data_IF_567660823647
#
_entry.id   IF_567660823647
#
_cell.length_a   1.000
_cell.length_b   1.000
_cell.length_c   1.000
_cell.angle_alpha   90.00
_cell.angle_beta   90.00
_cell.angle_gamma   90.00
#
_symmetry.space_group_name_H-M   'P 1'
#
loop_
_entity.id
_entity.type
_entity.pdbx_description
1 polymer ?
#
# COMPACT_ATOMS: atom_id res chain seq x y z
N UNK A 1 -50.60 29.79 -18.76
CA UNK A 1 -49.16 28.91 -17.87
C UNK A 1 -47.71 29.25 -18.72
N UNK A 2 -47.55 29.67 -19.96
CA UNK A 2 -46.12 29.35 -20.63
C UNK A 2 -45.56 30.74 -20.09
N UNK A 3 -45.68 31.53 -19.36
CA UNK A 3 -45.34 33.10 -19.06
C UNK A 3 -43.92 32.67 -17.80
N UNK A 4 -44.79 31.72 -16.63
CA UNK A 4 -43.83 31.33 -15.76
C UNK A 4 -42.97 30.44 -15.73
N UNK A 5 -42.43 29.79 -16.62
CA UNK A 5 -41.48 29.17 -17.32
C UNK A 5 -40.13 29.61 -17.72
N UNK A 6 -40.52 30.76 -18.72
CA UNK A 6 -39.55 31.27 -19.08
C UNK A 6 -38.34 32.40 -18.18
N UNK A 7 -38.86 33.16 -17.19
CA UNK A 7 -38.49 33.71 -16.06
C UNK A 7 -37.76 32.72 -15.49
N UNK A 8 -37.99 31.65 -15.22
CA UNK A 8 -37.28 31.01 -13.98
C UNK A 8 -36.32 30.20 -14.84
N UNK A 9 -36.25 30.15 -16.61
CA UNK A 9 -34.60 29.83 -16.87
C UNK A 9 -33.82 31.23 -17.12
N UNK A 10 -34.17 32.60 -17.66
CA UNK A 10 -33.26 33.59 -17.03
C UNK A 10 -32.57 33.77 -15.63
N UNK A 11 -32.70 33.68 -14.95
CA UNK A 11 -32.66 33.61 -13.27
C UNK A 11 -31.98 32.46 -13.07
N UNK A 12 -31.75 30.85 -13.50
CA UNK A 12 -30.31 30.29 -13.29
C UNK A 12 -29.47 30.41 -14.67
N UNK A 13 -29.68 30.99 -15.72
CA UNK A 13 -28.74 31.39 -16.27
C UNK A 13 -27.62 32.53 -16.20
N UNK A 14 -28.62 33.59 -15.19
CA UNK A 14 -27.58 34.79 -15.44
C UNK A 14 -26.84 34.26 -13.82
N UNK A 15 -27.16 33.56 -12.99
CA UNK A 15 -26.40 33.19 -11.76
C UNK A 15 -25.23 32.36 -12.24
N UNK A 16 -25.45 31.19 -13.19
CA UNK A 16 -23.85 30.42 -13.64
C UNK A 16 -22.98 31.54 -14.82
N UNK A 17 -23.53 32.42 -14.88
CA UNK A 17 -22.68 33.64 -15.99
C UNK A 17 -21.65 34.36 -14.85
N UNK A 18 -21.92 34.69 -13.86
CA UNK A 18 -21.42 35.57 -12.83
C UNK A 18 -20.12 35.09 -11.70
N UNK A 19 -19.72 33.79 -12.27
CA UNK A 19 -18.71 32.92 -11.61
C UNK A 19 -17.67 32.22 -12.28
N UNK A 20 -17.49 32.43 -13.61
CA UNK A 20 -16.34 32.17 -14.34
C UNK A 20 -15.67 33.32 -15.72
N UNK A 21 -14.82 33.75 -15.24
CA UNK A 21 -13.81 34.83 -16.16
C UNK A 21 -14.07 35.75 -16.99
N UNK A 22 -13.45 36.54 -16.58
CA UNK A 22 -12.77 37.40 -17.93
C UNK A 22 -12.53 38.57 -17.64
N UNK A 23 -11.53 39.36 -17.70
CA UNK A 23 -9.98 39.57 -18.97
C UNK A 23 -9.09 40.49 -18.01
N UNK A 24 -8.28 40.11 -18.35
CA UNK A 24 -7.10 40.45 -18.95
C UNK A 24 -6.50 41.81 -19.12
N UNK A 25 -5.47 42.31 -18.47
CA UNK A 25 -3.89 42.19 -19.18
C UNK A 25 -3.78 44.17 -19.60
N UNK A 26 -2.74 44.50 -19.10
CA UNK A 26 -2.36 45.62 -19.58
C UNK A 26 -0.59 45.32 -19.30
N UNK A 27 0.16 45.81 -19.92
CA UNK A 27 1.47 45.95 -19.42
C UNK A 27 2.10 47.30 -18.98
N UNK A 28 2.96 47.14 -18.10
CA UNK A 28 4.65 48.00 -17.98
C UNK A 28 5.38 47.29 -17.01
N UNK A 29 6.25 47.51 -17.08
CA UNK A 29 7.67 46.79 -16.61
C UNK A 29 8.18 47.30 -14.81
N UNK A 30 8.72 46.61 -14.08
CA UNK A 30 9.65 46.91 -13.17
C UNK A 30 10.11 45.65 -12.01
N UNK A 31 11.38 45.92 -12.46
CA UNK A 31 12.38 44.89 -11.51
C UNK A 31 12.30 45.43 -10.15
N UNK A 32 11.43 44.25 -9.27
CA UNK A 32 11.60 44.49 -8.05
C UNK A 32 12.66 43.11 -6.93
N UNK A 33 13.57 43.90 -6.76
CA UNK A 33 14.57 43.52 -5.48
C UNK A 33 13.68 43.66 -4.47
N UNK A 34 13.83 42.51 -3.16
CA UNK A 34 13.14 42.39 -2.18
C UNK A 34 14.30 41.99 -1.11
N UNK A 35 15.41 43.31 -0.59
CA UNK A 35 15.57 42.92 0.94
C UNK A 35 14.82 42.70 1.64
N UNK A 36 15.63 41.67 2.59
CA UNK A 36 14.85 41.68 3.78
C UNK A 36 14.74 43.05 5.02
N UNK A 37 13.49 42.82 5.59
CA UNK A 37 13.48 44.19 6.16
C UNK A 37 13.48 43.11 7.99
N UNK A 38 14.23 43.82 9.10
CA UNK A 38 14.79 42.82 10.10
C UNK A 38 13.63 43.33 11.38
N UNK A 39 13.51 42.11 12.48
CA UNK A 39 12.90 41.61 13.90
C UNK A 39 11.91 42.74 14.27
N UNK A 40 11.06 42.24 14.45
CA UNK A 40 9.76 42.86 15.55
C UNK A 40 9.80 41.22 16.18
N UNK A 41 9.47 41.62 17.96
CA UNK A 41 8.86 40.22 18.82
C UNK A 41 8.18 40.86 19.39
N UNK A 42 6.83 39.93 19.21
CA UNK A 42 6.11 40.20 20.20
C UNK A 42 5.94 39.04 20.92
N UNK A 43 5.63 39.33 22.48
CA UNK A 43 5.74 38.14 23.44
C UNK A 43 4.27 38.27 24.15
N UNK A 44 4.02 36.98 24.08
CA UNK A 44 2.89 36.08 24.99
C UNK A 44 1.22 36.78 25.06
N UNK A 45 0.37 35.55 25.26
CA UNK A 45 -0.74 34.95 25.41
C UNK A 45 -1.92 35.75 25.17
N UNK A 46 -2.94 35.45 24.64
CA UNK A 46 -4.33 35.64 25.18
C UNK A 46 -5.36 34.18 25.01
N UNK A 47 -5.89 33.48 25.67
CA UNK A 47 -6.60 31.75 25.58
C UNK A 47 -7.66 31.86 24.15
N UNK A 48 -7.70 31.14 23.39
CA UNK A 48 -9.25 30.50 23.11
C UNK A 48 -9.79 29.16 23.78
N UNK A 49 -11.07 29.61 24.17
CA UNK A 49 -11.93 28.75 25.14
C UNK A 49 -12.31 27.96 24.28
N UNK A 50 -12.53 26.50 24.41
CA UNK A 50 -13.21 25.38 24.10
C UNK A 50 -13.78 25.41 25.08
N UNK A 51 -14.86 26.03 25.48
CA UNK A 51 -16.27 25.53 26.19
C UNK A 51 -16.38 24.07 26.32
N UNK A 52 -16.30 23.61 27.52
CA UNK A 52 -16.62 22.09 27.63
C UNK A 52 -17.80 22.01 27.80
N UNK A 53 -18.22 20.94 27.08
CA UNK A 53 -19.83 20.17 27.16
C UNK A 53 -19.47 19.39 28.15
N UNK A 54 -19.99 19.38 29.31
CA UNK A 54 -20.04 18.42 29.96
C UNK A 54 -20.82 17.43 29.81
N UNK A 55 -20.55 15.67 29.84
CA UNK A 55 -20.85 14.42 29.68
C UNK A 55 -20.78 14.43 28.05
N UNK A 56 -19.42 14.16 27.95
CA UNK A 56 -18.83 12.83 26.94
C UNK A 56 -19.33 11.39 27.42
N UNK A 57 -20.11 11.03 26.88
CA UNK A 57 -20.21 9.16 27.06
C UNK A 57 -19.07 8.50 26.83
N UNK A 58 -18.01 8.61 27.87
CA UNK A 58 -17.27 7.16 27.02
C UNK A 58 -18.09 6.25 27.09
N UNK A 59 -17.98 6.33 25.65
CA UNK A 59 -18.16 5.16 24.93
C UNK A 59 -16.83 4.06 25.46
N UNK A 60 -17.00 3.47 26.68
CA UNK A 60 -16.24 2.13 26.74
C UNK A 60 -16.01 1.32 25.47
N UNK A 61 -14.47 1.65 25.16
CA UNK A 61 -14.59 0.68 23.96
C UNK A 61 -14.08 -0.54 24.35
N UNK A 62 -14.98 -1.32 24.23
CA UNK A 62 -14.55 -2.86 24.25
C UNK A 62 -13.31 -2.73 23.84
N UNK A 63 -12.43 -3.48 25.07
CA UNK A 63 -11.25 -4.18 24.94
C UNK A 63 -11.53 -5.48 23.91
N UNK A 64 -11.42 -5.55 23.00
CA UNK A 64 -11.50 -6.51 21.28
C UNK A 64 -10.54 -7.51 21.78
N UNK A 65 -10.30 -8.27 22.25
CA UNK A 65 -9.33 -9.72 22.28
C UNK A 65 -8.25 -9.43 21.15
N UNK A 66 -7.04 -9.55 21.09
CA UNK A 66 -6.29 -9.22 19.88
C UNK A 66 -6.51 -10.58 19.35
N UNK A 67 -6.73 -11.07 18.27
CA UNK A 67 -6.71 -12.71 17.99
C UNK A 67 -5.30 -12.68 17.45
N UNK A 68 -4.54 -13.30 18.64
CA UNK A 68 -3.09 -14.03 18.35
C UNK A 68 -3.03 -15.25 17.55
N UNK A 69 -3.99 -15.57 17.30
CA UNK A 69 -4.05 -17.18 15.79
C UNK A 69 -3.75 -16.79 15.06
N UNK A 70 -3.87 -15.38 14.17
CA UNK A 70 -3.94 -15.67 13.14
C UNK A 70 -2.50 -15.57 12.34
N UNK A 71 -2.48 -16.48 11.43
CA UNK A 71 -1.04 -16.80 10.59
C UNK A 71 -1.29 -15.78 9.04
N UNK A 72 -0.11 -15.87 8.37
CA UNK A 72 -0.12 -15.24 6.94
C UNK A 72 0.07 -16.50 6.18
N UNK A 73 -0.96 -16.17 5.05
CA UNK A 73 -0.84 -17.30 3.83
C UNK A 73 0.07 -16.26 2.93
N UNK A 74 1.00 -16.57 2.53
CA UNK A 74 1.98 -15.58 1.70
C UNK A 74 1.37 -16.82 0.05
N UNK A 75 1.02 -16.01 -1.09
CA UNK A 75 0.93 -16.49 -2.55
C UNK A 75 2.27 -16.27 -3.14
N UNK A 76 2.94 -17.21 -3.03
CA UNK A 76 4.45 -17.26 -3.91
C UNK A 76 4.04 -17.09 -5.32
N UNK A 77 3.61 -15.91 -6.15
CA UNK A 77 3.50 -16.22 -7.59
C UNK A 77 5.04 -15.12 -8.30
N UNK A 78 5.95 -14.95 -7.02
CA UNK A 78 6.94 -14.02 -7.64
C UNK A 78 8.34 -14.04 -8.85
N UNK A 79 8.01 -15.15 -9.38
CA UNK A 79 8.20 -16.20 -10.89
C UNK A 79 7.08 -15.56 -12.14
N UNK A 80 5.88 -15.23 -11.71
CA UNK A 80 5.03 -15.06 -12.57
C UNK A 80 4.46 -13.35 -12.96
N UNK A 81 4.61 -13.07 -14.41
CA UNK A 81 3.89 -12.00 -14.96
C UNK A 81 2.66 -11.77 -14.63
N UNK A 82 1.80 -11.27 -13.79
CA UNK A 82 0.35 -11.40 -13.41
C UNK A 82 -0.29 -10.36 -13.40
N UNK A 83 -1.54 -10.51 -15.00
CA UNK A 83 -1.92 -9.16 -15.20
C UNK A 83 -2.54 -8.20 -13.75
N UNK A 84 -2.38 -6.81 -14.28
CA UNK A 84 -2.58 -6.38 -12.97
C UNK A 84 -3.88 -6.21 -12.53
N UNK A 85 -4.99 -5.95 -13.64
CA UNK A 85 -6.54 -6.32 -13.24
C UNK A 85 -6.34 -7.63 -12.67
N UNK A 86 -6.02 -8.73 -12.83
CA UNK A 86 -6.61 -10.02 -12.29
C UNK A 86 -5.85 -9.89 -11.15
N UNK A 87 -4.60 -9.31 -10.33
CA UNK A 87 -4.17 -9.48 -9.59
C UNK A 87 -5.09 -8.25 -8.49
N UNK A 88 -5.48 -7.18 -9.10
CA UNK A 88 -6.31 -5.94 -8.30
C UNK A 88 -7.75 -7.00 -7.88
N UNK A 89 -8.09 -7.62 -8.85
CA UNK A 89 -9.54 -8.45 -8.36
C UNK A 89 -9.12 -9.19 -7.09
N UNK A 90 -8.35 -10.13 -7.15
CA UNK A 90 -8.10 -11.35 -5.98
C UNK A 90 -7.38 -10.11 -5.06
N UNK A 91 -6.81 -8.91 -4.89
CA UNK A 91 -6.77 -8.38 -3.60
C UNK A 91 -8.46 -7.63 -3.07
N UNK A 92 -9.32 -7.40 -4.13
CA UNK A 92 -10.28 -6.49 -3.78
C UNK A 92 -10.99 -7.94 -3.28
N UNK A 93 -10.96 -9.32 -3.63
CA UNK A 93 -12.21 -10.26 -3.42
C UNK A 93 -11.23 -10.87 -1.80
N UNK A 94 -9.95 -10.83 -1.36
CA UNK A 94 -9.43 -11.28 0.23
C UNK A 94 -9.90 -9.87 0.94
N UNK A 95 -9.47 -8.46 0.47
CA UNK A 95 -9.51 -7.55 1.10
C UNK A 95 -11.14 -7.78 1.58
N UNK A 96 -11.85 -7.88 0.99
CA UNK A 96 -13.34 -7.24 1.16
C UNK A 96 -14.30 -9.30 2.05
N UNK A 97 -13.55 -10.11 1.72
CA UNK A 97 -13.81 -11.08 2.70
C UNK A 97 -13.45 -10.66 4.01
N UNK A 98 -12.34 -10.28 3.91
CA UNK A 98 -11.87 -9.78 5.53
C UNK A 98 -12.54 -8.89 6.07
N UNK A 99 -13.69 -8.06 5.22
CA UNK A 99 -14.27 -6.74 5.73
C UNK A 99 -15.92 -7.47 5.87
N UNK A 100 -16.41 -8.50 5.34
CA UNK A 100 -17.92 -8.49 5.34
C UNK A 100 -18.01 -10.07 5.81
N UNK A 101 -17.08 -11.04 5.56
CA UNK A 101 -17.53 -12.26 6.18
C UNK A 101 -17.76 -12.35 7.99
N UNK A 102 -16.62 -10.90 8.72
CA UNK A 102 -17.10 -10.70 10.04
C UNK A 102 -18.22 -10.10 10.25
N UNK A 103 -19.49 -9.75 9.57
CA UNK A 103 -20.30 -9.11 9.77
C UNK A 103 -21.53 -9.73 9.77
N UNK A 104 -21.48 -10.32 9.23
CA UNK A 104 -22.83 -11.19 8.71
C UNK A 104 -23.25 -12.75 9.65
N UNK A 105 -24.22 -12.93 10.20
CA UNK A 105 -24.46 -14.43 11.49
C UNK A 105 -25.22 -14.97 10.28
N UNK A 106 -25.98 -14.52 9.11
CA UNK A 106 -27.49 -15.16 8.90
C UNK A 106 -27.77 -14.99 7.53
N UNK A 107 -26.71 -15.94 6.72
CA UNK A 107 -26.89 -16.34 5.20
C UNK A 107 -27.70 -16.90 4.48
N UNK A 108 -28.88 -16.05 4.55
CA UNK A 108 -30.14 -17.33 4.13
C UNK A 108 -30.69 -17.38 2.81
N UNK A 109 -29.63 -17.26 2.05
CA UNK A 109 -30.12 -17.51 0.62
C UNK A 109 -29.04 -18.54 -0.15
N UNK A 110 -28.55 -19.02 -0.03
CA UNK A 110 -27.46 -20.27 -0.75
C UNK A 110 -27.62 -21.71 -0.16
N UNK A 111 -27.50 -22.32 -1.89
CA UNK A 111 -28.03 -24.10 -1.55
C UNK A 111 -26.84 -24.24 -0.97
N UNK A 112 -26.88 -26.15 0.06
CA UNK A 112 -26.12 -26.41 0.79
C UNK A 112 -24.37 -26.58 0.97
N UNK A 113 -23.70 -26.96 -0.82
CA UNK A 113 -22.68 -26.82 -1.20
C UNK A 113 -22.17 -25.20 -1.63
N UNK A 114 -22.48 -23.92 -2.02
CA UNK A 114 -22.25 -22.54 -1.82
C UNK A 114 -22.17 -22.28 -0.01
N UNK A 115 -22.69 -22.89 0.59
CA UNK A 115 -22.94 -22.21 1.99
C UNK A 115 -21.99 -22.84 2.82
N UNK A 116 -21.19 -24.24 2.42
CA UNK A 116 -20.03 -24.95 2.64
C UNK A 116 -18.67 -23.95 2.56
N UNK A 117 -18.33 -23.28 1.15
CA UNK A 117 -17.76 -23.14 0.13
C UNK A 117 -17.61 -21.70 1.05
N UNK A 118 -18.64 -20.95 1.47
CA UNK A 118 -18.23 -19.56 1.93
C UNK A 118 -18.25 -19.70 3.31
N UNK A 119 -18.41 -20.71 4.04
CA UNK A 119 -18.16 -20.86 5.42
C UNK A 119 -16.71 -21.38 5.45
N UNK A 120 -15.76 -22.01 4.63
CA UNK A 120 -14.55 -22.48 4.87
C UNK A 120 -13.81 -21.52 4.07
N UNK A 121 -14.32 -20.48 3.42
CA UNK A 121 -13.72 -18.93 3.12
C UNK A 121 -13.64 -18.39 4.51
N UNK A 122 -14.54 -17.73 5.00
CA UNK A 122 -14.94 -17.20 6.27
C UNK A 122 -13.95 -18.09 7.36
N UNK A 123 -13.94 -19.27 7.60
CA UNK A 123 -13.04 -19.67 8.76
C UNK A 123 -11.48 -19.48 8.28
N UNK A 124 -11.33 -19.49 6.97
CA UNK A 124 -10.01 -19.53 6.33
C UNK A 124 -9.25 -18.01 6.79
N UNK A 125 -10.24 -17.04 6.46
CA UNK A 125 -10.28 -15.57 6.48
C UNK A 125 -9.84 -14.93 7.55
N UNK A 126 -10.58 -15.49 8.46
CA UNK A 126 -10.15 -15.53 10.13
C UNK A 126 -9.06 -15.77 10.39
N UNK A 127 -8.66 -16.80 10.27
CA UNK A 127 -7.18 -17.50 10.74
C UNK A 127 -5.86 -17.03 9.96
N UNK A 128 -6.33 -16.34 8.86
CA UNK A 128 -5.47 -15.81 8.04
C UNK A 128 -5.13 -14.35 7.98
N UNK A 129 -4.38 -13.76 7.90
CA UNK A 129 -4.05 -12.37 6.51
C UNK A 129 -2.99 -13.50 5.56
N UNK A 130 -3.29 -12.03 4.61
CA UNK A 130 -2.56 -12.81 2.91
C UNK A 130 -1.63 -11.58 2.73
N UNK A 131 -0.89 -12.07 1.87
CA UNK A 131 0.14 -12.02 1.50
C UNK A 131 0.66 -12.56 -0.11
N UNK A 132 0.70 -11.73 -1.40
CA UNK A 132 0.74 -12.02 -2.64
C UNK A 132 2.41 -11.53 -2.75
N UNK A 133 3.20 -12.26 -3.42
CA UNK A 133 3.70 -11.70 -3.95
C UNK A 133 4.06 -12.45 -5.52
N UNK A 134 4.64 -10.88 -5.81
CA UNK A 134 4.25 -11.35 -7.32
C UNK A 134 4.90 -10.22 -8.65
N UNK A 135 5.24 -10.36 -9.82
CA UNK A 135 5.55 -9.40 -10.97
C UNK A 135 4.17 -8.97 -11.77
N UNK A 136 4.25 -8.10 -11.92
CA UNK A 136 3.26 -7.43 -13.31
C UNK A 136 4.16 -7.54 -14.89
N UNK A 137 2.97 -7.86 -15.72
CA UNK A 137 3.85 -7.15 -17.01
C UNK A 137 4.02 -5.64 -16.79
N UNK A 138 4.57 -5.06 -18.00
CA UNK A 138 4.15 -3.35 -17.69
C UNK A 138 3.26 -2.35 -17.71
N UNK A 139 2.89 -2.22 -16.81
CA UNK A 139 1.66 -1.90 -16.17
C UNK A 139 2.19 -0.03 -15.22
N UNK A 140 0.77 1.00 -15.65
CA UNK A 140 0.88 1.90 -14.90
C UNK A 140 -0.12 2.44 -13.86
N UNK A 141 -0.06 2.68 -12.87
CA UNK A 141 -1.13 3.24 -12.13
C UNK A 141 -1.56 4.26 -11.77
N UNK A 142 -2.24 5.04 -11.55
CA UNK A 142 -2.69 6.26 -10.64
C UNK A 142 -3.13 6.31 -9.56
N UNK A 143 -2.73 6.60 -8.05
CA UNK A 143 -3.05 6.48 -7.20
C UNK A 143 -4.32 7.31 -6.69
N UNK A 144 -4.35 7.87 -5.49
CA UNK A 144 -5.14 8.63 -4.99
C UNK A 144 -4.65 10.10 -4.94
N UNK A 145 -3.83 10.32 -5.21
CA UNK A 145 -3.57 12.03 -5.33
C UNK A 145 -2.23 11.90 -6.62
N UNK A 146 -2.61 11.09 -7.41
CA UNK A 146 -2.03 11.23 -9.08
C UNK A 146 -3.07 11.90 -9.92
N UNK A 147 -2.75 12.92 -10.52
CA UNK A 147 -3.27 13.23 -11.94
C UNK A 147 -2.38 12.76 -13.50
N UNK A 148 -3.42 13.25 -14.16
CA UNK A 148 -3.04 12.62 -15.31
C UNK A 148 -2.07 12.89 -16.01
N UNK A 149 -1.44 14.36 -15.70
CA UNK A 149 0.08 14.51 -16.21
C UNK A 149 1.23 14.42 -15.52
N UNK A 150 0.60 12.78 -14.54
CA UNK A 150 1.61 12.23 -14.13
C UNK A 150 2.32 11.12 -14.96
N UNK A 151 1.61 10.80 -16.14
CA UNK A 151 1.62 10.05 -17.05
C UNK A 151 2.10 10.82 -18.09
N UNK A 152 3.56 10.25 -18.88
CA UNK A 152 4.60 11.42 -20.03
C UNK A 152 3.98 10.24 -21.16
N UNK A 153 3.54 9.40 -21.28
CA UNK A 153 2.78 8.52 -22.52
C UNK A 153 2.10 9.98 -23.20
N UNK A 154 2.01 9.48 -24.72
CA UNK A 154 1.35 10.54 -25.82
C UNK A 154 -0.71 10.22 -24.94
N UNK A 155 -1.11 10.95 -25.01
CA UNK A 155 -2.77 10.65 -24.98
C UNK A 155 -3.11 9.53 -26.12
N UNK A 156 -2.84 9.82 -27.44
CA UNK A 156 -3.25 8.71 -28.20
C UNK A 156 -3.05 6.71 -28.13
N UNK A 157 -1.88 7.48 -27.46
CA UNK A 157 -1.57 5.85 -26.69
C UNK A 157 -1.36 5.12 -25.61
N UNK A 158 -2.86 5.69 -24.85
CA UNK A 158 -3.12 4.76 -23.99
C UNK A 158 -4.58 5.45 -23.28
N UNK A 159 -5.71 4.69 -22.20
CA UNK A 159 -6.66 4.97 -22.02
C UNK A 159 -6.53 4.70 -20.20
N UNK A 160 -7.48 5.73 -19.32
CA UNK A 160 -7.73 5.25 -18.09
C UNK A 160 -8.50 4.33 -18.01
N UNK A 161 -8.49 3.62 -17.26
CA UNK A 161 -9.54 2.36 -16.69
C UNK A 161 -9.45 2.68 -15.40
N UNK A 162 -11.08 3.09 -14.79
CA UNK A 162 -10.96 3.42 -13.35
C UNK A 162 -11.41 2.17 -13.04
N UNK A 163 -10.10 1.36 -12.05
CA UNK A 163 -10.63 0.43 -11.15
C UNK A 163 -11.03 0.31 -9.56
N UNK A 164 -12.57 0.07 -9.57
CA UNK A 164 -13.35 0.15 -8.60
C UNK A 164 -13.31 -0.75 -7.57
N UNK A 165 -14.06 -0.76 -6.30
CA UNK A 165 -13.74 -1.48 -5.52
C UNK A 165 -15.32 -2.02 -5.32
N UNK A 166 -14.92 -3.69 -5.08
CA UNK A 166 -16.52 -4.52 -4.99
C UNK A 166 -17.01 -3.93 -3.66
N UNK A 167 -17.08 -2.96 -3.11
CA UNK A 167 -17.84 -2.88 -1.92
C UNK A 167 -18.80 -1.77 -1.95
N UNK A 168 -19.70 -1.52 -3.34
CA UNK A 168 -20.92 -0.86 -3.59
C UNK A 168 -22.02 -1.56 -3.55
N UNK A 169 -21.96 -3.28 -3.65
CA UNK A 169 -23.39 -4.21 -3.96
C UNK A 169 -22.74 -4.68 -2.73
N UNK A 170 -23.41 -4.78 -1.57
CA UNK A 170 -23.29 -5.55 0.03
C UNK A 170 -24.22 -6.63 -0.50
N UNK A 171 -24.03 -7.57 -1.54
CA UNK A 171 -24.66 -8.95 -2.23
C UNK A 171 -23.75 -10.40 -1.85
N UNK A 172 -24.08 -11.38 -1.25
CA UNK A 172 -23.86 -13.02 -1.21
C UNK A 172 -24.02 -12.96 -2.70
N UNK A 173 -24.75 -13.02 -3.46
CA UNK A 173 -24.51 -13.31 -5.19
C UNK A 173 -23.03 -12.69 -5.50
N UNK A 174 -22.91 -11.96 -5.22
CA UNK A 174 -21.60 -11.40 -5.96
C UNK A 174 -20.75 -12.14 -5.22
N UNK A 175 -20.68 -12.37 -3.99
CA UNK A 175 -19.49 -13.39 -2.98
C UNK A 175 -19.91 -15.30 -4.07
N UNK A 176 -20.73 -15.11 -4.28
CA UNK A 176 -20.97 -16.99 -4.72
C UNK A 176 -20.47 -16.83 -6.23
N UNK A 177 -21.05 -15.83 -6.86
CA UNK A 177 -20.56 -15.01 -8.42
C UNK A 177 -18.86 -14.99 -8.32
N UNK A 178 -18.40 -14.44 -7.57
CA UNK A 178 -16.74 -14.66 -7.41
C UNK A 178 -16.34 -15.68 -6.92
N UNK A 179 -16.67 -16.24 -5.97
CA UNK A 179 -16.38 -18.36 -6.04
C UNK A 179 -16.38 -18.95 -7.29
N UNK A 180 -17.33 -18.72 -8.11
CA UNK A 180 -18.02 -19.52 -9.48
C UNK A 180 -16.64 -18.91 -10.07
N UNK A 181 -16.36 -17.27 -10.20
CA UNK A 181 -15.34 -17.41 -11.47
C UNK A 181 -14.13 -17.58 -10.85
N UNK A 182 -13.47 -17.54 -9.43
CA UNK A 182 -12.43 -17.80 -9.29
C UNK A 182 -12.15 -18.91 -9.22
N UNK A 183 -13.26 -19.93 -9.96
CA UNK A 183 -12.71 -21.49 -9.61
C UNK A 183 -11.45 -21.93 -10.38
N UNK A 184 -11.56 -21.19 -11.46
CA UNK A 184 -10.91 -21.00 -12.62
C UNK A 184 -9.39 -20.22 -12.83
N UNK A 185 -9.40 -19.69 -11.43
CA UNK A 185 -7.92 -18.47 -11.20
C UNK A 185 -6.47 -19.14 -11.86
N UNK A 186 -6.77 -20.35 -11.49
CA UNK A 186 -5.18 -21.30 -10.78
C UNK A 186 -4.87 -21.40 -12.47
N UNK A 187 -5.71 -21.59 -13.51
CA UNK A 187 -5.32 -21.74 -15.07
C UNK A 187 -4.95 -20.21 -15.15
N UNK A 188 -5.70 -19.64 -15.17
CA UNK A 188 -5.46 -17.64 -15.41
C UNK A 188 -3.76 -17.30 -14.99
N UNK A 189 -3.26 -18.23 -13.22
CA UNK A 189 -1.89 -17.66 -13.37
C UNK A 189 -1.55 -18.10 -13.70
N UNK A 190 -1.51 -19.88 -14.28
CA UNK A 190 -0.69 -20.96 -14.81
C UNK A 190 -0.40 -20.46 -16.34
N UNK A 191 -1.41 -19.75 -16.98
CA UNK A 191 -1.13 -19.30 -18.75
C UNK A 191 -0.13 -17.92 -18.35
N UNK A 192 0.24 -17.36 -16.95
CA UNK A 192 1.03 -16.18 -17.04
C UNK A 192 2.02 -16.20 -17.43
N UNK A 193 2.74 -15.12 -17.85
CA UNK A 193 4.55 -15.08 -18.60
C UNK A 193 4.82 -15.46 -17.20
N UNK A 194 6.08 -16.64 -17.04
CA UNK A 194 7.47 -16.24 -16.52
C UNK A 194 8.11 -15.39 -17.19
N UNK A 195 9.03 -14.59 -15.89
CA UNK A 195 9.43 -13.39 -15.80
C UNK A 195 10.97 -14.36 -16.52
N UNK A 196 11.71 -13.93 -17.38
CA UNK A 196 12.92 -14.17 -18.32
C UNK A 196 13.62 -12.83 -18.35
N UNK A 197 14.58 -13.00 -17.63
CA UNK A 197 15.55 -11.70 -17.28
C UNK A 197 16.25 -11.59 -18.51
N UNK A 198 16.34 -12.50 -19.70
CA UNK A 198 16.74 -12.51 -21.06
C UNK A 198 16.18 -11.45 -22.35
N UNK A 199 14.69 -11.46 -21.86
CA UNK A 199 13.60 -11.02 -22.68
C UNK A 199 13.64 -9.45 -22.74
N UNK A 200 13.82 -8.99 -23.99
CA UNK A 200 13.64 -7.53 -24.08
C UNK A 200 12.24 -7.16 -24.11
N UNK A 201 11.54 -7.10 -22.82
CA UNK A 201 10.00 -6.87 -21.95
C UNK A 201 9.86 -5.01 -22.59
N UNK A 202 10.61 -4.21 -22.76
CA UNK A 202 10.45 -3.17 -23.43
C UNK A 202 10.51 -2.87 -25.14
N UNK A 203 11.49 -3.56 -25.81
CA UNK A 203 10.93 -3.78 -27.40
C UNK A 203 9.76 -4.50 -27.84
N UNK A 204 9.04 -5.23 -26.33
CA UNK A 204 7.48 -5.82 -27.17
C UNK A 204 6.69 -4.54 -26.62
N UNK A 205 6.58 -4.06 -25.46
CA UNK A 205 5.79 -3.07 -25.18
C UNK A 205 5.97 -2.10 -26.05
N UNK A 206 6.89 -1.52 -26.61
CA UNK A 206 6.77 -0.49 -27.66
C UNK A 206 6.40 -0.89 -29.01
N UNK A 207 6.56 -2.37 -29.08
CA UNK A 207 5.87 -2.73 -30.18
C UNK A 207 4.44 -2.66 -30.69
N UNK A 208 3.71 -3.06 -29.14
CA UNK A 208 2.56 -3.19 -29.10
C UNK A 208 1.35 -1.83 -28.57
N UNK A 209 2.50 -0.70 -28.40
CA UNK A 209 1.97 0.37 -28.43
C UNK A 209 1.95 1.15 -30.46
N UNK A 210 2.73 0.75 -30.83
CA UNK A 210 2.92 1.20 -32.09
C UNK A 210 1.97 0.26 -32.92
N UNK A 211 1.33 -0.08 -32.76
CA UNK A 211 -0.10 -1.71 -33.36
C UNK A 211 -1.32 -0.74 -33.28
N UNK A 212 -1.54 0.19 -32.53
CA UNK A 212 -2.41 0.85 -32.44
C UNK A 212 -3.52 0.66 -31.32
N UNK A 213 -2.74 -0.32 -30.75
CA UNK A 213 -3.19 -0.85 -29.28
C UNK A 213 -3.10 0.21 -27.85
N UNK A 214 -4.29 0.71 -27.30
CA UNK A 214 -3.60 1.61 -26.39
C UNK A 214 -3.61 1.02 -24.98
N UNK A 215 -3.01 1.73 -24.47
CA UNK A 215 -2.04 0.82 -23.00
C UNK A 215 -3.29 0.87 -21.96
N UNK A 216 -3.79 0.44 -21.62
CA UNK A 216 -4.43 0.61 -19.93
C UNK A 216 -3.45 1.49 -18.93
N UNK A 217 -4.53 2.24 -18.68
CA UNK A 217 -3.63 2.97 -17.24
C UNK A 217 -4.45 2.31 -16.32
N UNK A 218 -4.08 2.04 -14.87
CA UNK A 218 -5.11 1.63 -14.38
C UNK A 218 -5.15 2.66 -13.01
N UNK A 219 -6.13 3.57 -12.75
CA UNK A 219 -7.06 4.55 -11.93
C UNK A 219 -6.82 3.56 -10.72
N UNK A 220 -6.67 3.40 -9.63
CA UNK A 220 -6.42 2.82 -8.26
C UNK A 220 -6.79 3.43 -6.73
N UNK A 221 -7.63 3.53 -6.12
CA UNK A 221 -7.59 3.84 -4.72
C UNK A 221 -5.93 3.55 -3.49
N UNK A 222 -5.21 3.64 -3.88
CA UNK A 222 -4.15 3.44 -3.02
C UNK A 222 -3.49 4.73 -2.94
N UNK A 223 -2.96 4.57 -1.77
CA UNK A 223 -2.38 6.21 -1.40
C UNK A 223 -0.88 6.47 -2.29
N UNK A 224 -0.36 7.77 -2.37
CA UNK A 224 0.79 8.08 -3.63
C UNK A 224 0.18 8.64 -4.98
N UNK A 225 0.79 9.17 -5.78
CA UNK A 225 1.30 9.30 -7.11
C UNK A 225 0.76 8.14 -8.22
N UNK A 226 1.14 8.48 -9.48
CA UNK A 226 1.67 7.80 -10.33
C UNK A 226 2.93 7.11 -10.13
N UNK A 227 2.92 5.83 -10.56
CA UNK A 227 4.01 4.52 -10.45
C UNK A 227 4.01 3.22 -11.62
N UNK A 228 4.56 3.01 -12.20
CA UNK A 228 5.01 1.87 -12.72
C UNK A 228 5.43 0.12 -11.91
N UNK A 229 4.45 -0.56 -12.38
CA UNK A 229 4.76 -2.18 -12.28
C UNK A 229 5.41 -3.06 -13.60
N UNK A 230 5.64 -3.89 -13.21
CA UNK A 230 6.45 -4.42 -14.53
C UNK A 230 7.56 -5.69 -14.36
N UNK A 231 7.91 -6.44 -14.77
CA UNK A 231 9.20 -7.43 -14.89
C UNK A 231 10.27 -6.73 -14.42
N UNK A 232 11.09 -7.19 -13.44
CA UNK A 232 12.45 -7.04 -12.69
C UNK A 232 11.82 -6.16 -11.28
N UNK A 233 10.60 -6.01 -11.04
CA UNK A 233 9.91 -5.53 -10.31
C UNK A 233 9.52 -6.66 -9.34
N UNK A 234 9.60 -6.81 -7.93
CA UNK A 234 8.70 -7.50 -6.89
C UNK A 234 7.83 -6.74 -6.17
N UNK A 235 6.68 -6.87 -6.52
CA UNK A 235 5.35 -6.58 -5.71
C UNK A 235 4.92 -7.56 -4.45
N UNK A 236 4.42 -7.02 -3.55
CA UNK A 236 4.06 -7.28 -2.33
C UNK A 236 2.57 -6.72 -2.12
N UNK A 237 1.52 -7.42 -2.04
CA UNK A 237 0.02 -6.76 -1.85
C UNK A 237 0.12 -7.73 -0.12
N UNK A 238 -0.14 -6.61 0.75
CA UNK A 238 -0.54 -7.27 2.00
C UNK A 238 -2.27 -7.04 1.91
N UNK A 239 -3.10 -7.60 2.47
CA UNK A 239 -4.15 -7.53 2.64
C UNK A 239 -4.35 -8.11 4.40
N UNK A 240 -3.68 -7.52 5.43
CA UNK A 240 -3.43 -7.32 6.67
C UNK A 240 -4.67 -6.97 8.09
N UNK A 241 -5.40 -7.49 8.41
CA UNK A 241 -6.25 -6.97 9.52
C UNK A 241 -4.73 -6.68 10.48
N UNK A 242 -4.32 -5.04 10.34
CA UNK A 242 -3.53 -4.24 11.19
C UNK A 242 -3.63 -4.50 12.78
N UNK A 243 -5.21 -4.30 13.29
CA UNK A 243 -4.80 -4.71 14.71
C UNK A 243 -4.47 -6.07 15.49
N UNK A 244 -4.18 -6.99 14.30
CA UNK A 244 -3.89 -7.93 14.78
C UNK A 244 -2.41 -8.07 15.61
N UNK A 245 -1.55 -6.74 14.86
CA UNK A 245 -0.16 -6.58 15.12
C UNK A 245 0.38 -5.66 15.71
N UNK A 246 0.61 -5.78 16.88
CA UNK A 246 1.07 -5.01 17.99
C UNK A 246 1.83 -4.23 17.86
N UNK A 247 2.92 -4.14 17.03
CA UNK A 247 3.54 -2.87 16.15
C UNK A 247 3.07 -2.00 15.45
N UNK A 248 1.98 -1.84 15.08
CA UNK A 248 1.07 -0.87 15.05
C UNK A 248 0.47 -0.14 15.53
N UNK A 249 0.92 -0.36 16.69
CA UNK A 249 0.24 0.41 18.26
C UNK A 249 1.16 1.37 18.81
N UNK A 250 0.75 2.27 19.41
CA UNK A 250 1.80 3.12 20.18
C UNK A 250 1.17 2.98 21.63
N UNK A 251 1.87 2.96 22.97
CA UNK A 251 2.09 2.56 24.23
C UNK A 251 2.01 4.52 24.75
N UNK A 252 0.87 4.82 25.34
CA UNK A 252 0.83 6.04 25.96
C UNK A 252 0.50 5.17 27.54
N UNK A 253 1.84 6.17 28.16
CA UNK A 253 2.03 5.99 29.38
C UNK A 253 1.30 7.47 30.41
N UNK A 254 0.64 7.38 31.11
CA UNK A 254 0.11 8.10 31.50
C UNK A 254 0.92 9.25 32.62
N UNK A 255 1.26 10.28 32.27
CA UNK A 255 2.54 11.19 32.73
C UNK A 255 1.83 11.64 34.52
N UNK A 256 1.22 10.85 35.09
CA UNK A 256 0.63 10.51 36.16
C UNK A 256 2.00 9.95 37.89
N UNK A 257 2.83 9.22 36.48
CA UNK A 257 3.94 8.29 37.16
C UNK A 257 5.51 8.72 37.24
N UNK A 258 5.56 10.28 36.63
CA UNK A 258 7.02 10.33 35.90
C UNK A 258 7.34 11.35 37.23
N UNK A 259 7.06 11.38 38.59
CA UNK A 259 7.38 12.26 39.47
C UNK A 259 8.49 11.63 40.54
N UNK A 260 8.75 10.25 39.97
CA UNK A 260 9.78 9.35 41.20
C UNK A 260 10.67 9.21 40.33
N UNK A 261 11.66 9.08 39.12
CA UNK A 261 12.40 8.40 38.25
C UNK A 261 13.47 9.96 37.96
N UNK A 262 14.63 9.88 38.15
CA UNK A 262 15.39 10.66 37.11
C UNK A 262 16.87 9.44 36.63
N UNK A 263 16.37 9.36 35.69
CA UNK A 263 17.16 8.80 35.01
C UNK A 263 16.78 8.85 33.05
N UNK A 264 17.53 9.13 32.16
CA UNK A 264 16.72 9.45 30.99
C UNK A 264 17.25 7.77 30.32
N UNK A 265 16.49 7.30 30.12
CA UNK A 265 16.21 6.23 29.73
C UNK A 265 15.71 6.43 28.14
N UNK A 266 16.48 5.90 27.16
CA UNK A 266 16.37 6.32 25.83
C UNK A 266 15.24 5.45 25.27
N UNK A 267 13.72 5.40 25.31
CA UNK A 267 12.90 5.34 24.65
C UNK A 267 13.27 4.37 23.62
N UNK A 268 13.67 4.17 22.93
CA UNK A 268 14.66 3.33 22.05
C UNK A 268 14.98 1.16 22.52
N UNK A 269 15.43 1.59 23.55
CA UNK A 269 16.03 0.03 24.62
C UNK A 269 14.45 -0.52 25.01
N UNK A 270 13.70 0.05 25.71
CA UNK A 270 12.34 -0.43 25.91
C UNK A 270 11.05 -0.58 25.04
N UNK A 271 11.21 -1.04 23.72
CA UNK A 271 10.62 -1.42 22.64
C UNK A 271 11.00 -2.96 22.41
N UNK A 272 12.23 -3.34 22.95
CA UNK A 272 12.85 -4.33 22.53
C UNK A 272 12.84 -5.79 23.54
N UNK A 273 12.25 -5.03 24.71
CA UNK A 273 12.04 -6.00 25.83
C UNK A 273 10.57 -5.71 26.37
N UNK A 274 9.83 -6.59 26.38
CA UNK A 274 8.46 -6.90 27.17
C UNK A 274 7.04 -6.21 26.29
N UNK A 275 7.10 -7.03 25.04
CA UNK A 275 5.63 -7.75 24.87
C UNK A 275 5.39 -9.11 25.25
N UNK A 276 6.65 -9.76 25.70
CA UNK A 276 6.93 -11.31 25.78
C UNK A 276 6.08 -11.58 27.04
N UNK A 277 6.08 -10.18 28.09
CA UNK A 277 5.60 -9.96 29.86
C UNK A 277 4.24 -10.19 29.53
N UNK A 278 3.29 -9.54 28.29
CA UNK A 278 1.85 -10.01 28.56
C UNK A 278 1.58 -11.08 28.65
N UNK A 279 2.19 -12.10 28.29
CA UNK A 279 1.63 -13.84 27.91
C UNK A 279 2.10 -14.41 29.38
N UNK A 280 2.34 -14.48 30.09
CA UNK A 280 2.45 -15.60 31.72
C UNK A 280 1.16 -14.88 32.31
N UNK A 281 0.17 -15.49 32.65
CA UNK A 281 -0.54 -14.97 34.28
C UNK A 281 -0.28 -15.43 34.95
N UNK A 282 0.04 -14.00 35.45
CA UNK A 282 0.58 -13.81 37.28
C UNK A 282 -0.13 -12.45 37.07
N UNK A 283 -1.51 -11.98 37.72
CA UNK A 283 -1.86 -11.39 38.44
C UNK A 283 -0.97 -10.73 39.33
N UNK A 284 -0.44 -9.78 39.63
CA UNK A 284 0.29 -8.78 40.88
C UNK A 284 1.06 -7.49 39.97
N UNK A 285 -0.40 -6.93 40.17
CA UNK A 285 -0.21 -5.08 41.27
C UNK A 285 0.74 -3.79 40.67
N UNK A 286 0.64 -3.77 39.19
CA UNK A 286 0.99 -2.42 38.90
C UNK A 286 0.23 -1.55 38.26
N UNK A 287 -0.28 -0.77 38.59
CA UNK A 287 -1.97 0.16 38.71
C UNK A 287 -1.92 1.34 37.60
N UNK A 288 -0.73 1.26 36.58
CA UNK A 288 -1.04 1.89 35.71
C UNK A 288 -1.47 1.31 34.09
N UNK A 289 -2.97 2.57 34.15
CA UNK A 289 -3.64 1.92 32.95
C UNK A 289 -2.66 2.43 31.48
N UNK A 290 -1.85 1.27 31.00
CA UNK A 290 -1.14 1.20 29.88
C UNK A 290 -2.52 1.35 28.96
N UNK A 291 -2.72 2.51 28.07
CA UNK A 291 -3.35 3.03 26.98
C UNK A 291 -2.98 2.85 25.64
N UNK A 292 -3.15 1.92 24.45
CA UNK A 292 -2.53 1.00 23.28
C UNK A 292 -3.57 2.35 22.41
N UNK A 293 -2.88 2.96 21.39
CA UNK A 293 -3.60 3.48 20.33
C UNK A 293 -3.15 3.10 18.81
N UNK A 294 -3.86 2.57 18.03
CA UNK A 294 -3.74 2.02 16.69
C UNK A 294 -3.18 3.28 15.73
N UNK A 295 -1.91 3.33 15.33
CA UNK A 295 -1.06 4.39 15.05
C UNK A 295 -0.79 3.71 13.04
N UNK A 296 -1.49 5.05 11.96
CA UNK A 296 -1.03 4.41 10.79
C UNK A 296 0.06 4.70 10.58
N UNK A 297 1.06 5.73 10.63
CA UNK A 297 2.10 6.39 10.54
C UNK A 297 3.73 5.02 10.95
N UNK A 298 2.71 4.72 12.24
CA UNK A 298 3.74 3.45 12.42
C UNK A 298 3.45 2.18 11.61
N UNK A 299 2.44 1.92 11.37
CA UNK A 299 1.98 0.64 10.49
C UNK A 299 2.82 1.38 9.14
N UNK A 300 2.79 2.42 8.30
CA UNK A 300 3.26 2.97 7.27
C UNK A 300 5.10 2.33 7.54
N UNK A 301 5.45 2.90 8.59
CA UNK A 301 7.12 2.79 8.89
C UNK A 301 7.24 1.07 9.32
N UNK A 302 6.40 0.48 10.05
CA UNK A 302 6.55 -1.08 9.82
C UNK A 302 7.14 -1.61 8.08
N UNK A 303 6.44 -1.29 7.56
CA UNK A 303 6.19 -1.51 5.48
C UNK A 303 7.61 -0.75 4.99
N UNK A 304 7.87 0.29 5.53
CA UNK A 304 9.44 0.78 5.35
C UNK A 304 10.76 0.14 5.83
N UNK A 305 10.40 -0.05 7.32
CA UNK A 305 11.20 -1.00 7.89
C UNK A 305 11.27 -2.47 7.56
N UNK A 306 10.90 -3.30 7.19
CA UNK A 306 10.74 -4.43 6.26
C UNK A 306 11.33 -4.12 5.20
N UNK A 307 11.27 -3.34 4.31
CA UNK A 307 12.33 -2.98 3.06
C UNK A 307 13.29 -2.74 3.12
N UNK A 308 14.05 -1.75 4.60
CA UNK A 308 15.26 -1.43 4.62
C UNK A 308 15.99 -3.02 5.50
N UNK A 309 15.28 -4.03 6.54
CA UNK A 309 15.82 -4.79 6.88
C UNK A 309 16.54 -6.17 5.43
N UNK A 310 15.21 -5.84 4.86
CA UNK A 310 15.52 -6.72 3.59
C UNK A 310 17.13 -6.28 2.50
N UNK A 311 17.48 -4.98 2.50
CA UNK A 311 18.11 -4.66 1.99
C UNK A 311 19.80 -4.48 2.58
N UNK A 312 19.38 -4.85 4.36
CA UNK A 312 20.26 -4.67 4.80
C UNK A 312 21.10 -6.06 5.00
N UNK A 313 20.39 -7.30 4.76
CA UNK A 313 20.41 -8.82 4.15
C UNK A 313 21.37 -9.06 2.83
N UNK A 314 21.51 -7.65 2.15
CA UNK A 314 22.27 -7.81 1.18
C UNK A 314 23.36 -6.87 1.44
N UNK A 315 23.42 -6.35 2.52
CA UNK A 315 24.55 -5.38 2.82
C UNK A 315 24.74 -4.03 2.38
N UNK A 316 23.54 -3.72 1.48
CA UNK A 316 23.07 -2.93 1.13
C UNK A 316 22.30 -1.49 2.10
N UNK A 317 22.85 -0.64 2.65
CA UNK A 317 22.54 0.38 3.71
C UNK A 317 21.47 1.46 2.66
N UNK A 318 20.45 1.77 3.31
CA UNK A 318 19.17 2.15 2.93
C UNK A 318 18.06 3.06 3.69
N UNK A 319 17.24 4.04 3.14
CA UNK A 319 16.73 4.76 4.41
C UNK A 319 15.42 5.49 3.86
N UNK A 320 14.49 5.94 4.69
CA UNK A 320 13.57 6.50 4.43
C UNK A 320 13.96 8.19 4.89
N UNK A 321 12.92 8.84 4.26
CA UNK A 321 13.09 10.29 3.42
C UNK A 321 11.56 10.67 5.02
N UNK A 322 11.90 11.96 4.96
CA UNK A 322 10.63 12.78 6.11
C UNK A 322 9.66 12.94 5.22
N UNK A 323 10.34 13.52 3.74
CA UNK A 323 8.89 14.33 3.02
C UNK A 323 8.24 13.24 1.92
N UNK A 324 9.09 12.46 1.90
CA UNK A 324 8.36 10.81 0.83
C UNK A 324 8.70 9.52 1.16
N UNK A 325 6.96 8.67 0.94
CA UNK A 325 7.09 7.26 1.86
C UNK A 325 8.05 6.35 0.53
N UNK A 326 8.78 5.19 0.76
CA UNK A 326 9.67 4.46 0.26
C UNK A 326 11.25 4.36 0.95
N UNK A 327 11.82 3.27 -0.11
CA UNK A 327 13.18 3.16 0.69
C UNK A 327 14.22 3.70 -0.49
N UNK A 328 15.16 4.41 -0.08
CA UNK A 328 15.87 5.04 -0.87
C UNK A 328 17.61 4.60 -0.35
N UNK A 329 18.09 4.18 -1.90
CA UNK A 329 19.53 3.90 -1.65
C UNK A 329 19.97 5.05 -2.11
N UNK A 330 21.02 5.86 -1.30
CA UNK A 330 21.25 7.08 -1.79
C UNK A 330 20.14 7.69 -2.04
N UNK A 331 20.18 9.19 -2.65
CA UNK A 331 19.16 9.68 -3.21
C UNK A 331 18.13 8.92 -3.94
N UNK A 332 18.30 8.07 -4.77
CA UNK A 332 17.64 7.30 -5.39
C UNK A 332 16.30 6.23 -5.11
N UNK A 333 15.55 6.00 -5.05
CA UNK A 333 13.92 5.12 -4.61
C UNK A 333 14.20 3.98 -5.01
N UNK A 334 14.50 2.93 -4.50
CA UNK A 334 14.63 1.22 -4.59
C UNK A 334 13.32 0.55 -4.26
N UNK A 335 12.30 1.10 -3.20
CA UNK A 335 11.28 0.35 -3.12
C UNK A 335 10.36 1.75 -2.93
N UNK A 336 9.17 1.42 -3.41
CA UNK A 336 7.93 2.32 -3.58
C UNK A 336 6.74 1.50 -2.41
N UNK A 337 6.38 2.19 -2.18
CA UNK A 337 5.30 1.88 -0.86
C UNK A 337 4.04 2.79 -1.10
N UNK A 338 2.57 2.24 -1.26
CA UNK A 338 1.56 2.60 -1.85
C UNK A 338 0.29 1.52 -0.94
N UNK A 339 -0.05 2.32 -0.50
CA UNK A 339 -1.47 1.40 0.80
C UNK A 339 -1.91 1.96 0.75
N UNK A 340 -3.42 0.96 0.67
CA UNK A 340 -5.02 1.59 1.26
C UNK A 340 -5.34 0.74 2.78
N UNK A 341 -6.49 1.41 3.13
CA UNK A 341 -6.67 0.93 4.91
C UNK A 341 -8.10 1.36 4.32
N UNK A 342 -8.83 0.01 4.75
CA UNK A 342 -10.64 0.31 5.18
C UNK A 342 -10.58 -0.39 6.44
N UNK A 343 -11.17 -0.24 6.97
CA UNK A 343 -11.40 -0.73 8.56
C UNK A 343 -10.68 -1.86 9.01
N UNK A 344 -9.36 -1.41 9.23
CA UNK A 344 -8.17 -1.77 9.39
C UNK A 344 -7.60 -2.89 8.42
N UNK A 345 -8.40 -3.20 7.59
CA UNK A 345 -7.50 -4.24 6.60
C UNK A 345 -6.90 -3.65 5.33
N UNK A 346 -5.75 -4.12 5.58
CA UNK A 346 -4.67 -3.35 4.08
C UNK A 346 -5.15 -3.88 2.92
N UNK A 347 -4.89 -2.86 1.86
CA UNK A 347 -4.55 -3.58 0.87
C UNK A 347 -3.07 -2.65 0.10
N UNK A 348 -3.23 -3.48 -1.85
CA UNK A 348 -1.71 -2.90 -2.27
C UNK A 348 -0.61 -3.04 -1.20
N UNK A 349 0.74 -2.17 -1.25
CA UNK A 349 1.70 -2.58 -0.56
C UNK A 349 2.91 -1.83 -1.23
N UNK A 350 3.75 -2.85 -1.13
CA UNK A 350 5.28 -2.36 -2.03
C UNK A 350 6.06 -2.91 -3.03
N UNK A 351 6.38 -2.15 -3.67
CA UNK A 351 7.49 -2.91 -5.19
C UNK A 351 9.32 -2.63 -4.87
N UNK A 352 9.49 -3.57 -5.33
CA UNK A 352 10.64 -3.21 -4.84
C UNK A 352 11.63 -3.71 -6.00
N UNK A 353 12.33 -2.56 -6.43
CA UNK A 353 13.18 -2.62 -7.65
C UNK A 353 14.23 -3.43 -8.03
N UNK A 354 14.33 -5.04 -8.57
CA UNK A 354 15.55 -6.14 -8.21
C UNK A 354 16.45 -5.65 -9.78
N UNK A 355 15.13 -5.98 -10.86
CA UNK A 355 16.02 -5.84 -12.08
C UNK A 355 14.86 -4.79 -12.96
N UNK A 356 14.45 -4.15 -12.53
CA UNK A 356 13.87 -2.61 -13.51
C UNK A 356 14.67 -2.37 -14.66
N UNK A 357 13.63 -2.52 -15.90
CA UNK A 357 14.55 -1.52 -17.38
C UNK A 357 13.65 -0.18 -16.92
N UNK A 358 14.64 0.79 -16.71
CA UNK A 358 14.43 2.46 -16.63
C UNK A 358 13.76 2.72 -17.46
N UNK A 359 13.74 2.61 -18.97
CA UNK A 359 13.13 2.88 -20.89
C UNK A 359 11.32 3.43 -19.82
N UNK A 360 10.94 2.21 -19.35
CA UNK A 360 9.51 2.39 -18.68
C UNK A 360 9.34 3.46 -17.54
N UNK A 361 10.12 4.06 -16.70
CA UNK A 361 10.40 5.47 -15.96
C UNK A 361 10.08 6.54 -16.65
N UNK A 362 10.76 6.71 -17.99
CA UNK A 362 10.86 7.53 -19.21
C UNK A 362 9.44 7.95 -19.27
N UNK A 363 8.15 7.05 -18.86
CA UNK A 363 7.14 7.34 -19.08
C UNK A 363 6.40 7.95 -17.57
N UNK A 364 6.84 8.15 -16.43
CA UNK A 364 6.44 8.32 -15.19
C UNK A 364 7.39 10.09 -14.84
N UNK A 365 6.39 11.14 -14.32
CA UNK A 365 6.42 12.15 -13.59
C UNK A 365 6.16 12.06 -12.26
N UNK A 366 6.34 11.37 -11.78
CA UNK A 366 5.86 11.39 -9.67
C UNK A 366 6.27 11.89 -9.08
N UNK A 367 5.72 12.64 -8.38
CA UNK A 367 6.29 13.15 -7.06
C UNK A 367 7.16 14.50 -7.11
N UNK A 368 7.10 14.95 -8.49
CA UNK A 368 8.75 15.24 -9.10
C UNK A 368 10.15 14.65 -9.39
N UNK A 369 9.98 13.28 -9.33
CA UNK A 369 10.91 12.51 -9.91
C UNK A 369 10.90 11.98 -10.99
N UNK A 370 11.62 11.82 -11.33
CA UNK A 370 12.11 11.65 -12.82
C UNK A 370 12.68 9.64 -12.70
N UNK A 371 12.58 9.49 -14.16
CA UNK A 371 13.31 8.05 -14.26
C UNK A 371 14.78 7.96 -13.27
N UNK A 372 15.40 9.11 -13.45
CA UNK A 372 16.65 8.98 -13.02
C UNK A 372 16.89 9.14 -11.16
N UNK A 373 16.08 8.99 -10.46
CA UNK A 373 15.40 9.09 -9.26
C UNK A 373 15.23 7.90 -8.75
N UNK A 374 15.46 6.64 -9.87
CA UNK A 374 14.89 5.16 -8.97
C UNK A 374 16.38 4.60 -9.61
N UNK A 375 16.39 3.57 -8.81
CA UNK A 375 17.43 2.31 -8.77
C UNK A 375 17.00 1.28 -8.77
N UNK A 376 17.72 0.52 -9.04
CA UNK A 376 17.40 -1.64 -8.55
C UNK A 376 18.39 -2.11 -8.31
N UNK A 377 18.09 -3.17 -7.92
CA UNK A 377 19.54 -4.05 -6.69
C UNK A 377 20.65 -4.24 -8.15
N UNK A 378 20.26 -4.74 -9.17
CA UNK A 378 21.18 -5.42 -10.44
C UNK A 378 22.23 -3.82 -10.69
N UNK A 379 21.84 -2.43 -10.34
CA UNK A 379 22.73 -1.22 -10.55
C UNK A 379 23.44 -1.17 -8.99
N UNK A 380 23.32 -2.08 -8.16
CA UNK A 380 24.02 -1.21 -7.03
C UNK A 380 25.58 -1.93 -6.71
N UNK A 381 26.34 -0.91 -6.64
CA UNK A 381 27.94 -1.65 -6.66
C UNK A 381 28.18 -2.76 -5.90
N UNK A 382 27.49 -2.50 -4.82
CA UNK A 382 27.73 -3.51 -3.72
C UNK A 382 27.14 -4.59 -4.12
N UNK A 383 26.15 -5.11 -4.79
CA UNK A 383 25.93 -5.86 -5.16
C UNK A 383 26.86 -6.45 -6.58
N UNK A 384 27.13 -5.91 -7.34
CA UNK A 384 28.58 -5.94 -8.52
C UNK A 384 29.66 -6.75 -7.67
N UNK A 385 30.04 -6.16 -6.44
CA UNK A 385 31.43 -6.29 -6.19
C UNK A 385 31.08 -7.86 -5.17
N UNK A 386 30.41 -8.38 -4.83
CA UNK A 386 30.08 -9.88 -4.17
C UNK A 386 30.23 -10.71 -4.91
N UNK A 387 31.58 -11.49 -4.44
CA UNK A 387 32.07 -12.64 -4.96
C UNK A 387 30.61 -13.86 -5.48
N UNK A 388 29.82 -13.87 -4.46
CA UNK A 388 28.29 -14.65 -4.63
C UNK A 388 27.91 -14.15 -6.40
N UNK A 389 28.36 -13.31 -6.83
CA UNK A 389 27.82 -13.21 -8.15
C UNK A 389 28.65 -12.58 -9.60
N UNK A 390 30.25 -12.22 -9.04
CA UNK A 390 31.31 -11.85 -9.92
C UNK A 390 31.09 -12.83 -10.66
N UNK A 391 30.94 -13.65 -10.80
CA UNK A 391 31.95 -14.70 -11.94
C UNK A 391 30.46 -16.06 -12.52
N UNK A 392 29.04 -14.66 -12.22
CA UNK A 392 28.33 -15.63 -12.81
C UNK A 392 27.38 -14.91 -14.33
N UNK A 393 27.22 -15.31 -14.94
CA UNK A 393 26.57 -14.71 -16.18
C UNK A 393 25.67 -13.46 -15.71
N UNK A 394 25.16 -12.37 -16.28
CA UNK A 394 24.34 -11.58 -16.25
C UNK A 394 22.90 -12.03 -15.47
N UNK A 395 22.49 -12.98 -16.21
CA UNK A 395 21.28 -13.56 -16.24
C UNK A 395 21.48 -14.55 -14.77
N UNK A 396 22.24 -15.43 -14.72
CA UNK A 396 22.45 -16.38 -13.37
C UNK A 396 22.03 -15.20 -12.36
N UNK A 397 22.84 -14.20 -12.38
CA UNK A 397 22.78 -13.03 -11.27
C UNK A 397 21.50 -12.68 -10.92
N UNK A 398 20.86 -11.92 -12.20
CA UNK A 398 19.22 -11.29 -11.58
C UNK A 398 18.67 -12.42 -11.41
N UNK A 399 18.47 -13.64 -12.09
CA UNK A 399 17.68 -15.21 -11.41
C UNK A 399 18.17 -15.17 -9.80
N UNK A 400 19.07 -15.26 -9.07
CA UNK A 400 19.75 -15.61 -8.03
C UNK A 400 19.52 -14.36 -6.97
N UNK A 401 19.59 -13.01 -7.73
CA UNK A 401 18.85 -11.89 -6.68
C UNK A 401 17.63 -11.87 -6.72
N UNK A 402 16.73 -12.42 -7.29
CA UNK A 402 15.15 -13.17 -7.25
C UNK A 402 14.74 -13.69 -6.33
N UNK A 403 15.49 -14.78 -6.50
CA UNK A 403 15.42 -16.29 -5.54
C UNK A 403 16.04 -15.60 -3.95
N UNK A 404 16.93 -14.50 -3.90
CA UNK A 404 17.20 -14.36 -2.68
C UNK A 404 16.41 -13.31 -2.36
N UNK A 405 15.93 -12.51 -2.49
CA UNK A 405 15.29 -11.29 -2.72
C UNK A 405 13.85 -11.77 -2.06
N UNK A 406 13.16 -13.09 -2.41
CA UNK A 406 12.00 -13.69 -2.35
C UNK A 406 12.19 -14.32 -0.98
N UNK A 407 13.42 -15.25 -0.14
CA UNK A 407 13.19 -15.76 0.25
C UNK A 407 13.89 -14.75 1.78
N UNK A 408 14.26 -13.44 1.22
CA UNK A 408 14.41 -12.19 2.64
C UNK A 408 13.56 -11.89 3.11
N UNK A 409 12.40 -11.38 1.55
CA UNK A 409 10.92 -11.02 1.88
C UNK A 409 10.13 -11.62 3.29
N UNK A 410 9.89 -13.17 2.84
CA UNK A 410 9.17 -14.13 3.57
C UNK A 410 9.81 -14.62 5.20
N UNK A 411 11.16 -14.71 5.02
CA UNK A 411 11.73 -14.29 6.47
C UNK A 411 11.41 -13.33 7.52
N UNK A 412 11.48 -11.84 6.66
CA UNK A 412 11.01 -10.69 7.20
C UNK A 412 9.38 -10.46 7.75
N UNK A 413 8.79 -10.70 6.58
CA UNK A 413 7.91 -10.64 7.04
C UNK A 413 7.32 -11.66 8.66
N UNK A 414 8.06 -13.16 8.54
CA UNK A 414 7.92 -13.70 9.76
C UNK A 414 8.32 -13.00 10.87
N UNK A 415 9.13 -12.52 10.62
CA UNK A 415 9.64 -11.44 11.84
C UNK A 415 9.04 -9.80 12.31
N UNK A 416 8.70 -9.43 11.01
CA UNK A 416 8.33 -8.03 11.72
C UNK A 416 6.96 -8.01 12.12
N UNK A 417 6.14 -9.21 11.95
CA UNK A 417 4.80 -9.32 12.22
C UNK A 417 4.87 -10.20 13.71
N UNK A 418 6.07 -10.69 13.58
CA UNK A 418 5.61 -11.90 14.25
C UNK A 418 4.89 -12.94 14.43
N UNK A 419 4.63 -13.57 13.42
CA UNK A 419 2.97 -14.42 12.91
C UNK A 419 4.07 -15.39 12.36
N UNK A 420 2.96 -16.83 12.50
CA UNK A 420 3.78 -17.75 11.36
C UNK A 420 3.04 -17.18 10.22
N UNK A 421 4.03 -17.81 8.90
CA UNK A 421 3.66 -17.69 7.78
C UNK A 421 3.52 -19.10 7.13
N UNK A 422 2.85 -19.31 6.38
CA UNK A 422 2.48 -20.62 5.32
C UNK A 422 2.64 -19.98 3.90
N UNK A 423 3.48 -21.01 3.36
CA UNK A 423 3.41 -20.06 1.72
C UNK A 423 2.77 -21.10 0.92
N UNK A 424 2.00 -20.81 -0.36
CA UNK A 424 1.47 -21.86 -1.42
C UNK A 424 1.25 -20.71 -2.61
N UNK A 425 1.48 -21.42 -3.61
CA UNK A 425 1.26 -21.39 -4.54
C UNK A 425 -0.16 -21.64 -5.67
N UNK A 426 -1.28 -22.25 -4.64
CA UNK A 426 -2.37 -22.33 -4.86
C UNK A 426 -3.67 -21.56 -4.17
N UNK A 427 -4.34 -20.75 -4.49
CA UNK A 427 -5.55 -19.94 -4.51
C UNK A 427 -6.77 -20.78 -4.35
N UNK A 428 -6.88 -22.05 -5.50
CA UNK A 428 -8.15 -22.33 -5.17
C UNK A 428 -8.28 -23.40 -3.85
N UNK A 429 -7.05 -23.90 -3.44
CA UNK A 429 -7.11 -24.62 -2.06
C UNK A 429 -8.43 -23.89 -0.74
N UNK A 430 -8.09 -22.95 -0.50
CA UNK A 430 -8.61 -22.42 -0.03
C UNK A 430 -10.52 -22.13 0.32
N UNK A 431 -10.74 -22.44 -0.83
CA UNK A 431 -12.73 -22.88 -0.90
C UNK A 431 -12.72 -24.51 -1.37
N UNK A 432 -11.54 -25.41 -1.11
CA UNK A 432 -11.69 -26.57 -0.31
C UNK A 432 -11.53 -26.45 0.84
#
# INVERSE_FOLDING_TARGET
>A
MIKKLFTMQIVLCIMIFCTTKKLKIEQQNFELIYEYPPKFKINRNTKLYIKSHNRLHVKKYKKRKINLNSQICIFDLSEKLINYKLAFELQNFFHYCKIILWKENNLNILNNKELNEINNLKKYTEQNDFCFILQHPPSYTLGSSAEDKDILLDKKNYYIEELENLYKNYDLNEISNFIKKYKNIQNEIDNCETYDDKKDYFKSFTQNISENNKLPIYRINRGGKATYHGPGQLVLYFIFNLKNYSCNYHIKRDKLSQHNFNNPIKDDILQKRDFSLFNKNEEKTVAGNIETIFDLHKTINNFQKLGIECMDKFKIKTYTKEDTIGVFYKEKKLISIGIKIRKYISMHGMSLNFNIDKNFLKYLLSCGMSHSDYTSLHEIKEIKKNDKYKDKQKTDIQNSLLQELKANVIQLITKTFNTKVKITDQIPKIFA
#
